data_IF_177250177261
#
_entry.id   IF_177250177261
#
_cell.length_a   1.000
_cell.length_b   1.000
_cell.length_c   1.000
_cell.angle_alpha   90.00
_cell.angle_beta   90.00
_cell.angle_gamma   90.00
#
_symmetry.space_group_name_H-M   'P 1'
#
loop_
_entity.id
_entity.type
_entity.pdbx_description
1 polymer ?
#
# COMPACT_ATOMS: atom_id res chain seq x y z
N UNK A 1 38.97 -12.83 -19.27
CA UNK A 1 38.40 -13.26 -18.14
C UNK A 1 38.23 -12.26 -17.12
N UNK A 2 39.38 -11.03 -17.02
CA UNK A 2 38.55 -10.15 -16.54
C UNK A 2 37.29 -9.23 -16.95
N UNK A 3 37.26 -9.03 -18.61
CA UNK A 3 36.01 -8.48 -18.82
C UNK A 3 34.86 -9.53 -19.07
N UNK A 4 34.74 -10.96 -18.35
CA UNK A 4 34.00 -11.77 -17.84
C UNK A 4 33.15 -11.75 -17.00
N UNK A 5 33.94 -11.49 -15.71
CA UNK A 5 33.70 -11.00 -14.55
C UNK A 5 32.97 -10.09 -14.06
N UNK A 6 33.53 -8.88 -14.66
CA UNK A 6 32.69 -7.63 -15.22
C UNK A 6 31.64 -7.74 -15.57
N UNK A 7 31.25 -8.03 -16.30
CA UNK A 7 30.11 -8.58 -17.12
C UNK A 7 29.11 -9.33 -15.97
N UNK A 8 29.37 -10.07 -15.75
CA UNK A 8 28.71 -10.98 -15.21
C UNK A 8 27.95 -10.40 -13.59
N UNK A 9 29.27 -10.05 -13.20
CA UNK A 9 28.39 -9.12 -11.84
C UNK A 9 27.78 -7.76 -11.95
N UNK A 10 27.83 -6.80 -13.62
CA UNK A 10 26.87 -5.83 -13.19
C UNK A 10 25.59 -6.75 -14.20
N UNK A 11 25.47 -8.15 -14.48
CA UNK A 11 24.38 -8.23 -14.49
C UNK A 11 23.96 -8.98 -13.65
N UNK A 12 24.38 -9.35 -12.56
CA UNK A 12 23.66 -10.03 -11.66
C UNK A 12 23.38 -8.80 -10.66
N UNK A 13 24.46 -7.44 -10.40
CA UNK A 13 23.92 -6.38 -9.67
C UNK A 13 22.46 -6.04 -10.33
N UNK A 14 22.24 -5.50 -11.91
CA UNK A 14 21.12 -5.28 -12.15
C UNK A 14 19.82 -6.08 -12.29
N UNK A 15 20.01 -7.62 -12.08
CA UNK A 15 18.52 -8.11 -11.82
C UNK A 15 18.26 -8.43 -10.53
N UNK A 16 19.33 -8.34 -9.72
CA UNK A 16 19.05 -8.13 -8.34
C UNK A 16 18.53 -6.58 -7.94
N UNK A 17 18.72 -5.67 -8.29
CA UNK A 17 18.11 -4.27 -8.27
C UNK A 17 17.02 -4.35 -8.59
N UNK A 18 16.40 -4.71 -10.22
CA UNK A 18 15.23 -4.67 -10.23
C UNK A 18 14.28 -5.56 -9.87
N UNK A 19 14.66 -6.77 -9.10
CA UNK A 19 13.63 -7.54 -7.52
C UNK A 19 13.42 -6.77 -7.28
N UNK A 20 14.32 -5.75 -6.71
CA UNK A 20 13.92 -5.08 -5.39
C UNK A 20 13.44 -3.69 -5.32
N UNK A 21 13.65 -3.47 -6.71
CA UNK A 21 12.89 -2.20 -7.33
C UNK A 21 11.33 -2.32 -7.61
N UNK A 22 10.68 -3.36 -7.75
CA UNK A 22 9.48 -4.15 -7.70
C UNK A 22 9.30 -4.40 -6.77
N UNK A 23 9.58 -5.14 -5.82
CA UNK A 23 8.68 -4.77 -4.41
C UNK A 23 8.41 -3.51 -3.80
N UNK A 24 9.79 -2.94 -3.58
CA UNK A 24 9.50 -0.90 -3.49
C UNK A 24 8.40 -0.78 -4.04
N UNK A 25 8.46 -0.48 -4.98
CA UNK A 25 7.01 -0.04 -5.96
C UNK A 25 5.88 -0.71 -5.43
N UNK A 26 5.66 -1.74 -5.37
CA UNK A 26 4.54 -2.65 -4.72
C UNK A 26 4.17 -1.92 -3.54
N UNK A 27 5.27 -1.80 -2.44
CA UNK A 27 4.64 -1.46 -0.89
C UNK A 27 4.48 0.27 -1.14
N UNK A 28 5.10 0.78 -1.83
CA UNK A 28 4.81 2.20 -1.96
C UNK A 28 3.43 2.60 -2.76
N UNK A 29 3.37 1.95 -3.44
CA UNK A 29 1.80 1.66 -4.07
C UNK A 29 1.08 1.58 -3.05
N UNK A 30 0.95 0.74 -2.21
CA UNK A 30 0.15 -0.06 -1.01
C UNK A 30 0.03 1.18 -0.18
N UNK A 31 1.37 1.35 0.40
CA UNK A 31 1.12 2.51 1.22
C UNK A 31 0.46 4.00 0.84
N UNK A 32 0.54 4.04 -0.85
CA UNK A 32 -0.29 5.31 -0.87
C UNK A 32 -1.79 4.99 -1.20
N UNK A 33 -2.57 3.83 -1.96
CA UNK A 33 -3.46 3.83 -1.48
C UNK A 33 -4.30 3.27 -0.13
N UNK A 34 -3.46 3.17 1.29
CA UNK A 34 -4.14 3.19 2.15
C UNK A 34 -4.04 4.17 2.96
N UNK A 35 -3.30 5.04 2.90
CA UNK A 35 -3.58 6.35 3.16
C UNK A 35 -4.46 7.23 2.34
N UNK A 36 -4.54 7.05 0.95
CA UNK A 36 -6.02 8.06 0.62
C UNK A 36 -7.11 7.23 1.05
N UNK A 37 -7.21 6.24 0.64
CA UNK A 37 -8.62 5.02 1.65
C UNK A 37 -9.05 5.59 3.15
N UNK A 38 -8.00 6.00 3.77
CA UNK A 38 -7.87 6.17 4.79
C UNK A 38 -8.65 7.29 5.40
N UNK A 39 -7.93 8.21 4.68
CA UNK A 39 -8.47 9.58 4.60
C UNK A 39 -10.03 9.76 3.65
N UNK A 40 -10.19 8.96 3.07
CA UNK A 40 -11.36 9.01 2.39
C UNK A 40 -12.68 8.14 2.88
N UNK A 41 -11.84 7.35 3.99
CA UNK A 41 -12.92 6.53 4.99
C UNK A 41 -13.41 7.35 6.09
N UNK A 42 -12.10 8.53 6.70
CA UNK A 42 -12.68 9.32 7.79
C UNK A 42 -13.29 10.15 7.52
N UNK A 43 -13.46 10.73 6.16
CA UNK A 43 -14.16 12.09 5.87
C UNK A 43 -15.73 11.38 5.44
N UNK A 44 -15.86 10.25 5.42
CA UNK A 44 -17.04 9.42 5.99
C UNK A 44 -17.67 9.40 7.12
N UNK A 45 -16.83 9.09 7.80
CA UNK A 45 -16.73 8.41 9.06
C UNK A 45 -18.15 9.16 10.17
N UNK A 46 -18.46 10.35 10.09
CA UNK A 46 -19.97 11.12 10.17
C UNK A 46 -21.53 10.22 9.85
N UNK A 47 -21.19 9.76 8.79
CA UNK A 47 -22.27 8.80 8.30
C UNK A 47 -21.92 7.24 8.54
N UNK A 48 -21.19 6.77 9.90
CA UNK A 48 -21.01 5.87 10.01
C UNK A 48 -20.07 5.13 9.56
N UNK A 49 -19.21 3.90 10.70
CA UNK A 49 -18.45 3.30 10.05
C UNK A 49 -18.47 2.39 8.58
N UNK A 50 -19.51 1.79 8.56
CA UNK A 50 -20.13 0.92 7.27
C UNK A 50 -19.71 1.60 6.07
N UNK A 51 -20.31 2.90 6.33
CA UNK A 51 -20.30 4.21 4.70
C UNK A 51 -18.73 4.53 5.15
N UNK A 52 -18.13 4.59 6.13
CA UNK A 52 -16.50 4.93 5.85
C UNK A 52 -15.71 4.05 5.16
N UNK A 53 -15.76 2.52 5.20
CA UNK A 53 -15.22 1.61 5.20
C UNK A 53 -15.89 1.22 4.22
N UNK A 54 -16.71 1.12 3.16
CA UNK A 54 -17.11 1.21 1.70
C UNK A 54 -16.55 2.11 1.37
N UNK A 55 -16.71 3.42 1.69
CA UNK A 55 -15.37 4.48 1.13
C UNK A 55 -14.36 3.54 0.75
N UNK A 56 -13.45 3.39 1.60
CA UNK A 56 -12.38 2.94 1.34
C UNK A 56 -12.41 1.83 0.41
N UNK A 57 -12.92 1.03 0.47
CA UNK A 57 -12.88 -0.06 -0.57
C UNK A 57 -13.60 0.37 -1.96
N UNK A 58 -14.01 1.08 -2.24
CA UNK A 58 -14.65 1.75 -3.60
C UNK A 58 -13.16 2.31 -4.21
N UNK A 59 -12.77 3.51 -3.39
CA UNK A 59 -11.41 3.99 -3.63
C UNK A 59 -10.30 2.90 -4.19
N UNK A 60 -10.42 1.83 -2.90
CA UNK A 60 -9.19 1.02 -3.45
C UNK A 60 -9.36 0.19 -4.76
N UNK A 61 -10.51 -0.28 -5.01
CA UNK A 61 -11.23 -0.67 -6.10
C UNK A 61 -10.81 -0.11 -7.07
N UNK A 62 -10.77 1.32 -7.28
CA UNK A 62 -10.41 1.86 -8.46
C UNK A 62 -9.21 2.07 -8.42
N UNK A 63 -8.42 1.90 -7.82
CA UNK A 63 -7.10 2.20 -7.49
C UNK A 63 -6.26 0.47 -7.96
N UNK A 64 -7.21 -0.85 -8.13
CA UNK A 64 -6.91 -2.04 -8.81
C UNK A 64 -6.42 -2.54 -6.84
N UNK A 65 -6.70 -2.06 -5.82
CA UNK A 65 -6.28 -2.91 -4.60
C UNK A 65 -6.94 -3.21 -3.90
N UNK A 66 -6.74 -3.86 -2.75
CA UNK A 66 -8.10 -4.95 -2.08
C UNK A 66 -8.11 -4.36 -0.47
N UNK A 67 -8.85 -3.93 0.11
CA UNK A 67 -9.05 -3.66 1.68
C UNK A 67 -9.17 -4.89 2.01
N UNK A 68 -8.06 -5.12 3.17
CA UNK A 68 -7.96 -6.65 4.23
C UNK A 68 -8.56 -6.41 5.24
N UNK A 69 -8.70 -5.09 5.80
CA UNK A 69 -9.10 -5.07 7.46
C UNK A 69 -9.28 -2.88 7.23
N UNK A 70 -10.59 -3.26 7.81
CA UNK A 70 -11.00 -2.01 7.99
C UNK A 70 -12.05 -1.59 9.22
N UNK A 71 -10.57 -0.59 10.23
CA UNK A 71 -11.46 -0.40 11.72
C UNK A 71 -11.68 0.69 11.83
N UNK A 72 -12.91 1.31 12.67
CA UNK A 72 -12.71 2.49 13.28
C UNK A 72 -12.46 2.41 14.45
N UNK A 73 -11.76 2.73 14.89
CA UNK A 73 -11.47 3.37 16.69
C UNK A 73 -12.18 4.50 16.97
N UNK A 74 -12.80 4.94 17.91
CA UNK A 74 -13.18 6.56 18.08
C UNK A 74 -13.45 7.44 16.76
N UNK A 75 -12.35 8.32 16.69
CA UNK A 75 -12.62 8.83 15.29
C UNK A 75 -11.48 8.54 14.18
N UNK A 76 -10.57 7.62 14.32
CA UNK A 76 -9.84 7.25 13.81
C UNK A 76 -10.30 6.45 13.09
N UNK A 77 -9.45 6.09 11.48
CA UNK A 77 -9.86 4.54 10.49
C UNK A 77 -8.95 4.17 10.45
N UNK A 78 -8.30 2.79 10.50
CA UNK A 78 -7.49 2.16 10.16
C UNK A 78 -7.58 1.15 8.69
N UNK A 79 -7.23 1.52 8.26
CA UNK A 79 -7.05 0.48 6.80
C UNK A 79 -6.32 0.16 6.38
N UNK A 80 -6.18 -1.13 6.25
CA UNK A 80 -4.96 -2.10 5.69
C UNK A 80 -5.67 -2.66 4.33
N UNK A 81 -4.51 -2.32 3.37
CA UNK A 81 -4.66 -2.36 1.86
C UNK A 81 -3.46 -3.37 0.75
N UNK A 82 -3.55 -4.47 0.29
CA UNK A 82 -3.62 -5.53 0.02
C UNK A 82 -3.06 -5.03 -1.93
N UNK A 83 -1.90 -4.65 -2.18
CA UNK A 83 -1.38 -4.96 -3.81
C UNK A 83 -0.99 -6.16 -3.81
N UNK A 84 -1.37 -6.58 -5.35
CA UNK A 84 -0.75 -7.74 -6.04
C UNK A 84 0.95 -7.08 -6.52
N UNK A 85 1.66 -8.15 -6.10
CA UNK A 85 3.20 -7.97 -7.03
C UNK A 85 2.84 -8.36 -8.49
N UNK A 86 3.28 -7.66 -9.15
CA UNK A 86 3.12 -8.12 -10.79
C UNK A 86 4.65 -9.18 -10.07
N UNK A 87 4.42 -10.32 -11.50
CA UNK A 87 5.48 -11.44 -11.06
C UNK A 87 4.84 -12.62 -11.50
N UNK A 88 5.77 -13.60 -11.23
CA UNK A 88 5.24 -15.05 -11.38
C UNK A 88 5.16 -15.37 -9.85
N UNK A 89 5.57 -14.79 -9.17
CA UNK A 89 5.16 -15.09 -7.70
C UNK A 89 3.85 -14.78 -7.57
N UNK A 90 3.00 -15.16 -6.83
CA UNK A 90 2.37 -14.51 -6.63
C UNK A 90 1.43 -13.81 -4.77
N UNK A 91 2.31 -12.91 -4.78
CA UNK A 91 2.54 -12.43 -3.81
C UNK A 91 1.90 -11.17 -3.60
N UNK A 92 1.44 -10.34 -2.47
CA UNK A 92 0.90 -8.90 -2.33
C UNK A 92 1.76 -8.71 -1.37
N UNK A 93 1.61 -7.08 -1.06
CA UNK A 93 2.48 -6.01 -0.99
C UNK A 93 1.20 -5.62 0.01
N UNK A 94 1.47 -5.12 1.31
CA UNK A 94 0.53 -5.02 2.29
C UNK A 94 1.16 -3.76 3.13
N UNK A 95 0.04 -2.31 3.55
CA UNK A 95 0.43 -1.70 3.99
C UNK A 95 -0.79 -1.11 4.56
N UNK A 96 -0.19 -0.57 5.99
CA UNK A 96 -1.41 -0.15 6.91
C UNK A 96 -1.33 1.05 7.01
N UNK A 97 -2.70 1.94 6.98
CA UNK A 97 -2.77 3.90 6.93
C UNK A 97 -3.78 3.83 8.07
N UNK A 98 -3.50 5.09 9.11
CA UNK A 98 -4.55 5.42 10.11
C UNK A 98 -5.12 6.93 9.83
N UNK A 99 -6.49 7.86 9.64
CA UNK A 99 -6.70 8.65 9.64
C UNK A 99 -7.99 9.32 10.66
N UNK A 100 -7.46 10.44 10.72
CA UNK A 100 -8.80 10.79 11.78
C UNK A 100 -8.18 12.32 12.50
N UNK A 101 -8.98 13.34 12.67
CA UNK A 101 -8.47 14.38 13.52
C UNK A 101 -7.29 14.10 14.42
N UNK A 102 -6.86 15.50 13.92
CA UNK A 102 -5.49 15.67 14.38
C UNK A 102 -5.31 15.64 16.25
N UNK A 103 -5.59 15.01 16.81
CA UNK A 103 -5.06 15.52 18.36
C UNK A 103 -4.09 15.61 18.85
N UNK A 104 -2.80 16.07 18.11
CA UNK A 104 -1.69 16.45 18.45
C UNK A 104 -1.88 18.14 18.68
N UNK A 105 -1.70 18.51 20.40
CA UNK A 105 -1.65 19.52 20.72
C UNK A 105 -0.07 20.22 21.12
N UNK A 106 0.01 21.49 20.56
CA UNK A 106 1.87 22.26 20.70
C UNK A 106 1.64 23.23 21.55
#
# INVERSE_FOLDING_TARGET
MLAAVLVAALVTITLGGLWLGAAQVARHRAQAVADLAAVAAAGRLPLGPDTACQQARDLAAVMKATVRACDVEELDVVVTIAVRMSGWINSEAWAAARAGPSTTVR
#
